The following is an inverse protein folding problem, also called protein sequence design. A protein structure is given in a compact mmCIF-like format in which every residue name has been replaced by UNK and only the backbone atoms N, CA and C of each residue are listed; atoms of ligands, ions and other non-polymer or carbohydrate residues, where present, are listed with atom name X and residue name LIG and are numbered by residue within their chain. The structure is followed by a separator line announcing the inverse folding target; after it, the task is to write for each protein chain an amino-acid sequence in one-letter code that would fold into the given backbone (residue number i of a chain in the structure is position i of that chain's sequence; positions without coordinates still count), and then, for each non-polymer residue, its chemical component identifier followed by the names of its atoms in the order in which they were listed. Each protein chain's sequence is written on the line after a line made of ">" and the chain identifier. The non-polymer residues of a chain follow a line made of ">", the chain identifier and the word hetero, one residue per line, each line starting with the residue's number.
data_IF_046355804300
#
_entry.id   IF_046355804300
#
_cell.length_a   1.000
_cell.length_b   1.000
_cell.length_c   1.000
_cell.angle_alpha   90.00
_cell.angle_beta   90.00
_cell.angle_gamma   90.00
#
_symmetry.space_group_name_H-M   'P 1'
#
loop_
_entity.id
_entity.type
_entity.pdbx_description
1 polymer ?
#
# COMPACT_ATOMS: atom_id res chain seq x y z
N UNK A 1 2.80 12.30 -9.97
CA UNK A 1 2.17 12.14 -10.10
C UNK A 1 1.11 11.51 -8.53
N UNK A 2 -0.09 11.40 -8.76
CA UNK A 2 -1.46 11.70 -7.53
C UNK A 2 -0.97 10.21 -6.86
N UNK A 3 -0.60 8.98 -7.55
CA UNK A 3 -0.37 8.05 -6.82
C UNK A 3 0.68 8.17 -5.24
N UNK A 4 1.86 9.46 -5.87
CA UNK A 4 3.01 9.38 -5.04
C UNK A 4 3.04 10.26 -4.08
N UNK A 5 1.74 11.56 -4.32
CA UNK A 5 0.98 12.34 -2.97
C UNK A 5 0.14 11.38 -2.71
N UNK A 6 -0.04 10.52 -2.13
CA UNK A 6 -1.00 9.79 -1.32
C UNK A 6 -0.30 9.02 -0.75
N UNK A 7 0.68 8.51 -1.29
CA UNK A 7 1.89 7.66 -0.34
C UNK A 7 2.34 8.08 0.49
N UNK A 8 2.87 9.60 -0.12
CA UNK A 8 3.15 10.74 0.58
C UNK A 8 2.39 10.81 2.69
N UNK A 9 1.07 11.19 2.08
CA UNK A 9 0.35 11.51 2.72
C UNK A 9 -0.17 9.93 3.87
N UNK A 10 0.26 9.06 3.28
CA UNK A 10 0.17 7.80 4.10
C UNK A 10 1.13 7.44 4.73
N UNK A 11 2.36 7.54 4.26
CA UNK A 11 3.61 8.17 5.63
C UNK A 11 3.88 9.11 6.00
N UNK A 12 2.98 10.27 6.55
CA UNK A 12 2.99 11.40 7.24
C UNK A 12 2.48 10.98 8.32
N UNK A 13 1.27 9.76 8.61
CA UNK A 13 0.45 8.84 9.86
C UNK A 13 2.14 8.31 10.35
N UNK A 14 2.83 7.76 10.21
CA UNK A 14 3.99 7.06 10.68
C UNK A 14 5.71 8.10 10.76
N UNK A 15 5.51 9.20 9.89
CA UNK A 15 7.06 9.79 10.00
C UNK A 15 7.46 10.00 11.14
N UNK A 16 6.93 10.16 12.55
CA UNK A 16 7.52 10.53 13.92
C UNK A 16 7.66 9.72 14.87
N UNK A 17 6.69 8.04 14.26
CA UNK A 17 6.57 7.35 15.03
C UNK A 17 7.67 6.09 15.00
N UNK A 18 8.21 5.56 16.35
CA UNK A 18 9.06 4.63 16.63
C UNK A 18 8.19 3.12 16.38
N UNK A 19 8.91 1.90 15.83
CA UNK A 19 8.23 1.01 15.69
C UNK A 19 7.55 0.47 16.65
N UNK A 20 7.17 0.71 17.43
CA UNK A 20 6.32 0.12 18.93
C UNK A 20 5.05 1.13 18.65
N UNK A 21 5.32 2.73 18.43
CA UNK A 21 4.14 3.70 18.41
C UNK A 21 3.21 3.30 17.06
N UNK A 22 4.18 2.71 16.11
CA UNK A 22 3.40 2.98 14.87
C UNK A 22 2.81 1.27 14.96
N UNK A 23 2.85 0.21 15.36
CA UNK A 23 2.53 -0.80 15.42
C UNK A 23 1.40 -0.72 16.34
N UNK A 24 1.22 0.13 17.53
CA UNK A 24 -0.28 0.72 18.16
C UNK A 24 -1.34 1.53 17.44
N UNK A 25 -0.53 2.05 16.08
CA UNK A 25 -1.84 2.81 15.34
C UNK A 25 -3.30 1.99 15.30
N UNK A 26 -3.00 0.64 14.98
CA UNK A 26 -4.06 -0.15 14.87
C UNK A 26 -4.96 0.00 15.92
N UNK A 27 -4.90 0.11 17.23
CA UNK A 27 -4.96 0.35 18.48
C UNK A 27 -6.29 1.59 18.60
N UNK A 28 -5.63 2.47 17.77
CA UNK A 28 -6.59 4.09 18.09
C UNK A 28 -7.73 4.20 16.32
N UNK A 29 -8.62 3.95 16.89
CA UNK A 29 -9.70 3.64 15.81
C UNK A 29 -9.91 4.93 14.73
N UNK A 30 -9.42 5.97 15.07
CA UNK A 30 -9.45 7.16 14.19
C UNK A 30 -8.41 7.21 12.98
N UNK A 31 -7.18 6.91 13.80
CA UNK A 31 -5.95 6.91 13.11
C UNK A 31 -6.05 6.05 12.23
N UNK A 32 -6.76 4.58 13.08
CA UNK A 32 -6.50 3.34 12.02
C UNK A 32 -7.43 3.74 10.74
N UNK A 33 -8.53 4.47 10.93
CA UNK A 33 -9.34 5.05 9.91
C UNK A 33 -8.92 5.91 9.11
N UNK A 34 -8.00 6.90 9.24
CA UNK A 34 -7.30 7.85 8.52
C UNK A 34 -6.16 7.07 7.81
N UNK A 35 -5.65 6.19 7.89
CA UNK A 35 -4.55 5.26 7.29
C UNK A 35 -5.77 4.46 6.17
N UNK A 36 -6.12 4.22 6.51
CA UNK A 36 -7.16 2.90 5.71
C UNK A 36 -7.89 4.37 4.74
N UNK A 37 -7.89 5.90 4.74
CA UNK A 37 -8.27 6.68 3.99
C UNK A 37 -7.18 6.72 2.55
N UNK A 38 -5.91 6.70 3.36
CA UNK A 38 -4.89 6.76 2.29
C UNK A 38 -4.52 5.76 1.87
N UNK A 39 -4.48 5.05 2.47
CA UNK A 39 -4.61 3.31 1.74
C UNK A 39 -5.48 3.15 0.38
N UNK A 40 -6.45 3.40 0.57
CA UNK A 40 -7.58 3.20 -0.36
C UNK A 40 -7.52 4.51 -1.55
N UNK A 41 -6.86 5.71 -1.29
CA UNK A 41 -6.38 6.74 -1.95
C UNK A 41 -5.25 5.82 -3.16
N UNK A 42 -4.12 5.47 -2.97
CA UNK A 42 -3.24 4.58 -3.24
C UNK A 42 -3.53 3.60 -4.08
N UNK A 43 -4.68 2.90 -3.38
CA UNK A 43 -4.99 1.64 -4.45
C UNK A 43 -6.00 2.45 -5.65
N UNK A 44 -6.79 3.39 -5.64
CA UNK A 44 -7.47 3.78 -6.56
C UNK A 44 -6.85 4.25 -7.88
N UNK A 45 -5.66 5.40 -7.64
CA UNK A 45 -4.53 5.36 -8.65
C UNK A 45 -4.40 4.69 -8.86
N UNK A 46 -3.72 3.41 -8.40
CA UNK A 46 -3.09 1.91 -8.78
C UNK A 46 -4.21 1.45 -9.75
N UNK A 47 -5.46 1.04 -9.31
CA UNK A 47 -6.73 0.46 -10.20
C UNK A 47 -6.78 1.62 -11.76
N UNK A 48 -6.89 2.98 -11.43
CA UNK A 48 -7.12 3.83 -12.43
C UNK A 48 -6.17 3.94 -13.61
N UNK A 49 -4.60 3.48 -13.35
CA UNK A 49 -3.42 3.55 -14.06
C UNK A 49 -3.44 2.02 -14.78
N UNK A 50 -4.04 1.24 -14.03
CA UNK A 50 -4.01 -0.10 -14.77
C UNK A 50 -4.93 -0.06 -15.35
N UNK A 51 -6.61 0.30 -15.51
CA UNK A 51 -7.04 0.83 -16.31
C UNK A 51 -6.96 1.52 -17.75
N UNK A 52 -6.38 2.67 -17.54
CA UNK A 52 -5.84 3.46 -19.08
C UNK A 52 -4.45 2.52 -19.23
N UNK A 53 -3.51 1.64 -19.02
CA UNK A 53 -3.18 1.26 -19.51
C UNK A 53 -3.11 -0.37 -19.86
N UNK A 54 -4.17 -0.62 -19.59
CA UNK A 54 -5.14 -2.27 -20.44
C UNK A 54 -4.39 -3.05 -19.45
N UNK A 55 -4.06 -2.77 -18.38
CA UNK A 55 -2.89 -3.62 -17.94
C UNK A 55 -4.06 -4.74 -16.44
N UNK A 56 -3.99 -6.07 -16.19
CA UNK A 56 -4.97 -6.95 -15.54
C UNK A 56 -3.82 -7.08 -14.50
N UNK A 57 -4.15 -6.04 -13.02
CA UNK A 57 -2.86 -5.95 -12.21
C UNK A 57 -3.36 -6.96 -11.48
N UNK A 58 -4.37 -8.06 -11.20
CA UNK A 58 -4.77 -8.97 -10.46
C UNK A 58 -3.66 -10.16 -11.17
N UNK A 59 -3.86 -10.53 -12.41
CA UNK A 59 -2.86 -11.63 -13.09
C UNK A 59 -1.57 -11.11 -12.94
N UNK A 60 -1.62 -9.82 -13.19
CA UNK A 60 0.04 -9.27 -13.23
C UNK A 60 0.99 -9.83 -11.51
N UNK A 61 0.25 -9.29 -10.57
CA UNK A 61 0.37 -9.51 -9.07
C UNK A 61 0.25 -11.13 -8.82
N UNK A 62 -0.42 -12.01 -9.29
CA UNK A 62 -0.03 -13.43 -8.94
C UNK A 62 1.01 -13.73 -9.78
N UNK A 63 1.15 -13.42 -10.73
CA UNK A 63 2.55 -13.76 -11.50
C UNK A 63 3.83 -13.44 -10.71
N UNK A 64 3.79 -12.26 -10.64
CA UNK A 64 5.18 -11.55 -9.73
C UNK A 64 4.97 -12.28 -8.33
N UNK A 65 3.92 -12.76 -7.42
CA UNK A 65 4.62 -13.44 -6.09
C UNK A 65 4.65 -14.94 -6.75
N UNK A 66 4.26 -15.38 -7.54
CA UNK A 66 5.48 -16.67 -7.87
C UNK A 66 6.93 -16.53 -8.35
N UNK A 67 6.95 -15.18 -9.33
CA UNK A 67 8.48 -14.85 -9.15
C UNK A 67 9.05 -14.88 -7.99
N UNK A 68 8.29 -13.88 -7.08
CA UNK A 68 9.00 -13.82 -5.90
C UNK A 68 9.42 -15.28 -4.72
N UNK A 69 8.29 -16.15 -4.45
CA UNK A 69 8.85 -17.22 -3.96
C UNK A 69 9.94 -18.18 -4.75
N UNK A 70 10.04 -17.69 -6.56
CA UNK A 70 11.64 -18.30 -6.74
C UNK A 70 13.06 -17.57 -6.27
N UNK A 71 12.86 -16.10 -5.97
CA UNK A 71 13.86 -15.31 -5.64
C UNK A 71 13.79 -15.26 -4.38
N UNK A 72 13.21 -15.53 -3.75
CA UNK A 72 13.24 -15.31 -1.99
C UNK A 72 12.35 -16.89 -1.38
N UNK A 73 13.18 -17.85 -1.83
CA UNK A 73 12.62 -19.47 -1.15
C UNK A 73 12.32 -18.95 0.59
N UNK A 74 11.80 -19.93 0.89
CA UNK A 74 11.72 -19.96 2.50
C UNK A 74 12.79 -20.93 3.29
N UNK A 75 13.45 -20.23 4.27
CA UNK A 75 14.69 -21.32 4.71
C UNK A 75 13.95 -22.25 5.12
#
# INVERSE_FOLDING_TARGET
>A
MSLGIETGELMEHFQWLTLDEAAAVKQDPVKKHDVGEELADCLAYILALANVMEIDVSSTLAKKMIRNAEKYPAP
#
